data_IF_560767520738
#
_entry.id   IF_560767520738
#
_cell.length_a   1.000
_cell.length_b   1.000
_cell.length_c   1.000
_cell.angle_alpha   90.00
_cell.angle_beta   90.00
_cell.angle_gamma   90.00
#
_symmetry.space_group_name_H-M   'P 1'
#
loop_
_entity.id
_entity.type
_entity.pdbx_description
1 polymer ?
#
# COMPACT_ATOMS: atom_id res chain seq x y z
N UNK A 1 -19.94 -46.40 2.19
CA UNK A 1 -20.01 -45.16 2.58
C UNK A 1 -18.40 -44.88 2.36
N UNK A 2 -18.16 -43.55 1.01
CA UNK A 2 -17.21 -44.02 0.37
C UNK A 2 -17.06 -42.17 1.61
N UNK A 3 -16.09 -41.50 2.27
CA UNK A 3 -15.58 -40.48 2.50
C UNK A 3 -14.98 -40.04 1.40
N UNK A 4 -15.64 -39.26 1.04
CA UNK A 4 -14.73 -37.75 0.30
C UNK A 4 -14.25 -36.63 0.91
N UNK A 5 -13.02 -37.03 1.76
CA UNK A 5 -12.64 -35.91 2.20
C UNK A 5 -11.98 -34.81 1.08
N UNK A 6 -12.48 -34.15 0.01
CA UNK A 6 -11.62 -33.44 -1.05
C UNK A 6 -10.68 -32.64 0.02
N UNK A 7 -9.55 -33.29 0.60
CA UNK A 7 -8.05 -32.19 0.48
C UNK A 7 -8.31 -31.18 -0.83
N UNK A 8 -8.14 -30.14 -0.26
CA UNK A 8 -7.93 -28.81 -1.29
C UNK A 8 -6.73 -29.10 -2.20
N UNK A 9 -6.68 -29.05 -3.37
CA UNK A 9 -6.08 -29.26 -4.16
C UNK A 9 -4.60 -28.54 -3.50
N UNK A 10 -3.59 -29.00 -3.88
CA UNK A 10 -2.47 -28.60 -3.62
C UNK A 10 -1.97 -27.17 -3.99
N UNK A 11 -2.42 -26.68 -5.22
CA UNK A 11 -2.32 -25.55 -6.07
C UNK A 11 -3.47 -24.59 -5.07
N UNK A 12 -4.57 -24.53 -5.12
CA UNK A 12 -5.17 -23.77 -4.30
C UNK A 12 -4.44 -23.58 -2.84
N UNK A 13 -4.02 -24.14 -2.45
CA UNK A 13 -3.28 -23.82 -1.04
C UNK A 13 -1.90 -22.99 -1.18
N UNK A 14 -1.34 -23.72 -2.44
CA UNK A 14 -0.08 -22.65 -2.70
C UNK A 14 -0.34 -21.18 -3.38
N UNK A 15 -1.63 -21.23 -3.74
CA UNK A 15 -2.11 -19.65 -4.21
C UNK A 15 -2.58 -18.87 -2.85
N UNK A 16 -3.21 -19.75 -2.25
CA UNK A 16 -3.20 -18.82 -1.05
C UNK A 16 -2.33 -18.85 -0.05
N UNK A 17 -1.43 -19.60 0.30
CA UNK A 17 -0.36 -19.09 0.75
C UNK A 17 0.52 -17.56 -0.25
N UNK A 18 0.88 -18.09 -1.41
CA UNK A 18 1.24 -16.41 -1.89
C UNK A 18 0.45 -15.40 -2.11
N UNK A 19 -0.93 -15.77 -1.80
CA UNK A 19 -1.67 -14.12 -1.47
C UNK A 19 -1.58 -13.88 -0.16
N UNK A 20 -1.19 -14.02 0.71
CA UNK A 20 -1.06 -14.49 2.01
C UNK A 20 0.04 -13.57 2.66
N UNK A 21 1.27 -13.90 1.80
CA UNK A 21 2.73 -13.54 2.11
C UNK A 21 2.51 -11.92 1.31
N UNK A 22 2.12 -12.20 0.09
CA UNK A 22 1.82 -10.86 -0.74
C UNK A 22 1.35 -10.08 0.29
N UNK A 23 0.26 -10.26 0.73
CA UNK A 23 -0.19 -9.41 1.60
C UNK A 23 0.66 -8.94 3.10
N UNK A 24 0.90 -9.70 3.27
CA UNK A 24 2.32 -9.92 4.92
C UNK A 24 2.99 -8.66 4.54
N UNK A 25 3.76 -8.85 3.44
CA UNK A 25 4.22 -8.41 2.64
C UNK A 25 4.12 -6.23 2.48
N UNK A 26 3.25 -5.82 1.98
CA UNK A 26 2.51 -4.91 1.89
C UNK A 26 2.17 -4.54 2.76
N UNK A 27 1.56 -4.94 3.86
CA UNK A 27 1.32 -4.65 5.11
C UNK A 27 2.51 -4.28 5.91
N UNK A 28 3.59 -5.04 6.24
CA UNK A 28 5.10 -4.72 6.89
C UNK A 28 5.94 -3.50 6.34
N UNK A 29 5.65 -3.31 4.70
CA UNK A 29 6.03 -2.49 4.00
C UNK A 29 5.72 -0.92 4.24
N UNK A 30 4.32 -0.71 4.35
CA UNK A 30 3.59 -0.16 4.17
C UNK A 30 3.68 0.72 5.66
N UNK A 31 3.24 -0.08 6.76
CA UNK A 31 4.21 -0.05 8.28
C UNK A 31 5.45 0.77 8.51
N UNK A 32 6.13 -0.08 7.56
CA UNK A 32 7.33 0.43 8.02
C UNK A 32 7.89 2.34 7.36
N UNK A 33 7.19 2.40 6.06
CA UNK A 33 7.50 3.53 5.29
C UNK A 33 6.46 4.70 5.97
N UNK A 34 5.11 4.27 6.79
CA UNK A 34 4.79 5.02 7.04
C UNK A 34 5.11 5.47 8.51
N UNK A 35 5.56 4.86 9.36
CA UNK A 35 6.35 5.24 10.30
C UNK A 35 7.80 5.84 10.05
N UNK A 36 8.30 5.78 9.21
CA UNK A 36 9.84 6.43 8.63
C UNK A 36 9.18 7.83 8.13
N UNK A 37 8.47 7.87 7.67
CA UNK A 37 7.92 9.53 6.96
C UNK A 37 7.64 10.23 8.58
N UNK A 38 6.83 9.72 9.54
CA UNK A 38 6.37 10.15 10.77
C UNK A 38 7.58 10.51 11.17
N UNK A 39 8.84 10.15 11.16
CA UNK A 39 9.54 10.22 12.42
C UNK A 39 10.89 11.20 11.52
N UNK A 40 10.65 11.30 10.45
CA UNK A 40 11.41 12.24 9.12
C UNK A 40 10.60 13.41 10.09
N UNK A 41 8.84 13.75 9.46
CA UNK A 41 8.92 14.70 9.59
C UNK A 41 9.21 15.46 11.10
N UNK A 42 9.01 14.91 11.93
CA UNK A 42 8.76 14.90 14.02
C UNK A 42 10.43 15.54 14.06
N UNK A 43 11.92 15.05 13.04
CA UNK A 43 12.78 15.32 13.31
C UNK A 43 13.48 16.90 11.93
N UNK A 44 12.49 16.97 11.37
CA UNK A 44 12.35 17.44 10.06
C UNK A 44 11.43 17.70 9.71
N UNK A 45 10.55 19.05 10.04
CA UNK A 45 9.63 19.12 9.56
C UNK A 45 9.49 19.60 7.96
N UNK A 46 8.34 19.86 7.47
CA UNK A 46 7.88 19.73 6.02
C UNK A 46 8.29 18.94 4.94
N UNK A 47 8.20 17.45 5.26
CA UNK A 47 8.05 16.79 4.48
C UNK A 47 7.17 16.35 4.31
N UNK A 48 5.97 16.66 4.84
CA UNK A 48 4.79 16.14 4.43
C UNK A 48 4.00 17.44 3.80
N UNK A 49 4.62 18.57 3.29
CA UNK A 49 4.12 19.75 1.99
C UNK A 49 4.78 19.26 1.38
N UNK A 50 6.18 19.03 1.43
CA UNK A 50 7.35 18.53 0.29
C UNK A 50 6.20 17.25 -0.54
N UNK A 51 6.10 16.17 -0.14
CA UNK A 51 4.88 15.11 -0.41
C UNK A 51 3.81 15.25 -1.02
N UNK A 52 3.13 16.42 -0.92
CA UNK A 52 1.53 16.57 -1.46
C UNK A 52 1.99 17.66 -2.69
N UNK A 53 3.11 18.27 -2.66
CA UNK A 53 3.61 19.09 -3.78
C UNK A 53 4.07 17.92 -4.79
N UNK A 54 4.72 16.72 -4.41
CA UNK A 54 5.02 15.73 -5.61
C UNK A 54 3.86 15.03 -5.75
N UNK A 55 2.72 15.19 -5.79
CA UNK A 55 1.56 14.37 -6.37
C UNK A 55 1.27 14.43 -7.98
N UNK A 56 1.40 16.20 -8.05
CA UNK A 56 1.10 16.27 -9.53
C UNK A 56 2.09 15.50 -10.19
N UNK A 57 3.10 15.40 -10.06
CA UNK A 57 4.00 14.67 -11.00
C UNK A 57 4.36 12.98 -11.10
N UNK A 58 2.89 12.61 -9.70
CA UNK A 58 2.51 10.81 -10.51
C UNK A 58 1.50 11.09 -11.27
N UNK A 59 1.70 9.63 -11.83
CA UNK A 59 1.25 9.12 -13.08
C UNK A 59 0.80 7.71 -12.82
N UNK A 60 0.01 6.82 -13.44
CA UNK A 60 0.01 5.50 -13.65
C UNK A 60 0.96 4.99 -15.19
N UNK A 61 1.73 4.00 -14.72
CA UNK A 61 2.52 3.91 -15.60
C UNK A 61 1.91 2.36 -16.89
N UNK A 62 0.87 2.01 -16.31
CA UNK A 62 0.04 1.22 -17.27
C UNK A 62 0.24 1.71 -18.74
N UNK A 63 -0.37 0.58 -19.78
CA UNK A 63 -0.39 0.96 -21.29
C UNK A 63 -1.44 0.34 -21.96
N UNK A 64 -2.17 0.29 -20.87
CA UNK A 64 -3.85 -0.41 -21.12
C UNK A 64 -4.46 0.45 -20.83
N UNK A 65 -5.78 -0.33 -21.07
CA UNK A 65 -7.62 0.70 -21.10
C UNK A 65 -7.59 0.95 -19.61
N UNK A 66 -6.66 0.44 -18.58
CA UNK A 66 -6.65 0.60 -17.18
C UNK A 66 -6.03 1.79 -16.51
N UNK A 67 -5.22 2.22 -17.46
CA UNK A 67 -4.60 3.57 -17.00
C UNK A 67 -5.07 4.84 -16.28
N UNK A 68 -5.28 5.27 -15.08
CA UNK A 68 -5.89 6.35 -14.23
C UNK A 68 -4.49 6.98 -13.61
N UNK A 69 -4.24 8.30 -14.03
CA UNK A 69 -3.36 8.83 -12.90
C UNK A 69 -3.98 9.62 -11.98
N UNK A 70 -5.31 10.03 -12.34
CA UNK A 70 -5.80 10.32 -11.16
C UNK A 70 -6.14 9.98 -9.97
N UNK A 71 -6.65 8.08 -10.03
CA UNK A 71 -6.85 7.32 -9.37
C UNK A 71 -5.63 7.41 -7.92
N UNK A 72 -4.24 6.66 -9.33
CA UNK A 72 -3.01 6.93 -8.07
C UNK A 72 -2.97 8.14 -7.51
N UNK A 73 -3.19 9.14 -8.02
CA UNK A 73 -2.92 10.51 -7.42
C UNK A 73 -3.60 10.29 -5.87
N UNK A 74 -5.03 10.41 -6.20
CA UNK A 74 -5.76 10.06 -4.85
C UNK A 74 -5.36 9.07 -3.89
N UNK A 75 -5.04 8.26 -4.00
CA UNK A 75 -4.71 7.38 -2.77
C UNK A 75 -3.16 8.09 -2.55
N UNK A 76 -2.42 8.68 -3.34
CA UNK A 76 -1.43 9.45 -2.26
C UNK A 76 -1.80 10.58 -1.84
N UNK A 77 -3.22 11.27 -2.31
CA UNK A 77 -3.14 12.46 -1.21
C UNK A 77 -4.17 12.08 0.11
N UNK A 78 -4.70 10.62 -0.19
CA UNK A 78 -4.81 9.87 1.19
C UNK A 78 -3.70 9.32 1.99
N UNK A 79 -2.74 9.02 1.59
CA UNK A 79 -1.88 8.14 2.53
C UNK A 79 -1.31 9.66 3.22
N UNK A 80 -0.79 10.92 2.48
CA UNK A 80 -0.49 12.00 3.31
C UNK A 80 -1.28 12.69 4.07
N UNK A 81 -2.47 12.69 4.01
CA UNK A 81 -3.44 13.06 4.67
C UNK A 81 -3.42 12.37 5.98
N UNK A 82 -3.33 10.85 5.72
CA UNK A 82 -3.00 10.11 7.08
C UNK A 82 -1.67 10.54 7.76
N UNK A 83 -0.38 10.41 7.22
CA UNK A 83 0.55 11.25 7.62
C UNK A 83 0.73 11.67 8.40
N UNK A 84 -0.37 13.20 8.34
CA UNK A 84 -0.71 14.12 8.57
C UNK A 84 -1.82 14.14 10.36
N UNK A 85 -2.59 13.43 10.17
CA UNK A 85 -3.51 13.16 11.48
C UNK A 85 -2.40 12.48 12.35
N UNK A 86 -1.42 11.45 12.42
CA UNK A 86 -0.78 10.88 12.77
C UNK A 86 -0.08 11.44 13.88
N UNK A 87 0.57 13.00 12.98
CA UNK A 87 1.68 13.78 14.17
C UNK A 87 0.86 15.03 14.74
N UNK A 88 -0.58 15.16 14.27
CA UNK A 88 -1.45 16.48 15.13
C UNK A 88 -1.69 15.50 16.56
N UNK A 89 -1.31 14.19 17.09
CA UNK A 89 -1.41 13.86 18.61
C UNK A 89 -0.31 13.46 18.93
#
# INVERSE_FOLDING_TARGET
>A
MADTSSSPSSLGASLLESGAEARHRELATEHMLFWTLVYIERQFPGLYDHLDQSIERLGDHADDDTKDDEAVREVARRFVQGLRRSTAG
#
